data_IF_591182930103
#
_entry.id   IF_591182930103
#
_cell.length_a   1.000
_cell.length_b   1.000
_cell.length_c   1.000
_cell.angle_alpha   90.00
_cell.angle_beta   90.00
_cell.angle_gamma   90.00
#
_symmetry.space_group_name_H-M   'P 1'
#
loop_
_entity.id
_entity.type
_entity.pdbx_description
1 polymer ?
#
# COMPACT_ATOMS: atom_id res chain seq x y z
N UNK A 1 -15.96 -1.25 -9.47
CA UNK A 1 -15.13 0.07 -9.52
C UNK A 1 -15.46 1.44 -8.85
N UNK A 2 -16.50 2.18 -8.78
CA UNK A 2 -17.23 3.00 -8.57
C UNK A 2 -17.25 3.22 -7.27
N UNK A 3 -17.96 1.92 -6.93
CA UNK A 3 -18.02 2.03 -5.15
C UNK A 3 -16.24 1.91 -4.32
N UNK A 4 -15.28 0.77 -4.91
CA UNK A 4 -13.82 1.13 -4.60
C UNK A 4 -13.39 2.65 -4.48
N UNK A 5 -13.81 3.11 -5.79
CA UNK A 5 -13.51 4.79 -5.96
C UNK A 5 -13.72 5.20 -4.81
N UNK A 6 -14.96 5.29 -4.21
CA UNK A 6 -15.82 6.24 -3.02
C UNK A 6 -15.12 4.77 -1.88
N UNK A 7 -15.64 4.17 -1.84
CA UNK A 7 -14.54 3.68 -0.45
C UNK A 7 -13.18 4.52 -0.11
N UNK A 8 -12.17 4.59 -1.23
CA UNK A 8 -10.43 4.88 -1.14
C UNK A 8 -11.21 6.77 -0.72
N UNK A 9 -11.50 7.23 -1.29
CA UNK A 9 -11.78 8.93 -0.99
C UNK A 9 -13.02 8.70 0.67
N UNK A 10 -13.81 8.03 0.62
CA UNK A 10 -14.05 8.07 2.22
C UNK A 10 -13.07 7.61 3.10
N UNK A 11 -12.80 6.50 2.48
CA UNK A 11 -10.92 5.89 3.82
C UNK A 11 -9.97 7.52 4.11
N UNK A 12 -10.09 7.93 2.74
CA UNK A 12 -8.87 9.34 2.86
C UNK A 12 -9.78 10.63 3.43
N UNK A 13 -10.71 10.81 3.64
CA UNK A 13 -11.24 11.61 4.34
C UNK A 13 -11.97 10.93 6.49
N UNK A 14 -10.83 10.07 6.13
CA UNK A 14 -10.89 9.37 8.04
C UNK A 14 -12.65 8.78 8.20
N UNK A 15 -13.28 8.71 7.05
CA UNK A 15 -14.79 8.24 7.28
C UNK A 15 -15.17 6.72 7.52
N UNK A 16 -14.37 6.21 6.63
CA UNK A 16 -14.47 4.34 6.57
C UNK A 16 -12.82 4.11 7.59
N UNK A 17 -12.66 2.92 7.78
CA UNK A 17 -12.02 2.05 8.83
C UNK A 17 -11.07 1.42 7.34
N UNK A 18 -9.75 1.31 7.73
CA UNK A 18 -9.17 0.52 6.30
C UNK A 18 -10.02 -1.19 6.52
N UNK A 19 -10.28 -1.76 7.54
CA UNK A 19 -11.05 -2.95 7.84
C UNK A 19 -12.14 -3.21 7.48
N UNK A 20 -12.90 -1.95 6.58
CA UNK A 20 -13.77 -2.16 5.71
C UNK A 20 -13.60 -2.29 4.71
N UNK A 21 -12.21 -2.62 3.91
CA UNK A 21 -11.84 -3.36 3.15
C UNK A 21 -12.52 -4.69 2.66
N UNK A 22 -12.72 -5.30 1.28
CA UNK A 22 -12.96 -6.84 1.51
C UNK A 22 -11.53 -7.50 1.19
N UNK A 23 -11.23 -8.27 2.16
CA UNK A 23 -10.34 -9.22 2.20
C UNK A 23 -9.76 -9.84 1.01
N UNK A 24 -8.89 -8.92 -0.14
CA UNK A 24 -9.07 -9.17 -1.52
C UNK A 24 -7.26 -9.56 -2.26
N UNK A 25 -6.50 -10.28 -1.66
CA UNK A 25 -5.05 -10.62 -2.40
C UNK A 25 -5.12 -9.77 -3.59
N UNK A 26 -5.58 -10.31 -4.72
CA UNK A 26 -5.89 -9.48 -5.82
C UNK A 26 -5.98 -7.43 -5.70
N UNK A 27 -6.39 -7.53 -4.93
CA UNK A 27 -6.30 -5.53 -4.48
C UNK A 27 -5.16 -5.27 -3.97
N UNK A 28 -4.49 -6.12 -2.93
CA UNK A 28 -2.72 -5.85 -2.43
C UNK A 28 -1.77 -5.65 -3.82
N UNK A 29 -2.16 -6.63 -4.48
CA UNK A 29 -1.12 -6.97 -5.48
C UNK A 29 -0.94 -5.76 -6.46
N UNK A 30 -2.97 -5.41 -7.07
CA UNK A 30 -3.04 -4.68 -7.80
C UNK A 30 -2.18 -2.84 -7.38
N UNK A 31 -1.95 -2.48 -6.02
CA UNK A 31 -1.75 -1.48 -5.32
C UNK A 31 0.01 -1.57 -5.56
N UNK A 32 0.47 -2.63 -4.94
CA UNK A 32 1.87 -3.06 -4.81
C UNK A 32 2.52 -2.83 -6.29
N UNK A 33 2.12 -3.53 -7.07
CA UNK A 33 2.41 -3.24 -8.56
C UNK A 33 2.50 -1.92 -9.07
N UNK A 34 1.04 -0.76 -8.56
CA UNK A 34 0.77 0.23 -8.97
C UNK A 34 1.79 1.39 -8.27
N UNK A 35 2.28 0.99 -6.93
CA UNK A 35 3.44 1.49 -6.33
C UNK A 35 4.59 1.64 -6.30
N UNK A 36 5.06 0.01 -6.93
CA UNK A 36 6.07 -0.23 -7.37
C UNK A 36 6.50 1.28 -8.66
N UNK A 37 5.36 0.55 -9.59
CA UNK A 37 5.82 1.78 -11.21
C UNK A 37 5.72 2.86 -11.31
N UNK A 38 4.69 3.34 -10.34
CA UNK A 38 5.07 4.71 -9.92
C UNK A 38 5.69 5.73 -8.98
N UNK A 39 6.33 4.60 -7.91
CA UNK A 39 7.35 5.02 -7.55
C UNK A 39 8.82 5.00 -8.00
N UNK A 40 8.57 4.00 -9.02
CA UNK A 40 9.71 3.82 -9.67
C UNK A 40 10.24 5.04 -10.62
N UNK A 41 8.94 5.36 -11.40
CA UNK A 41 8.93 5.92 -12.38
C UNK A 41 8.75 7.71 -12.14
N UNK A 42 8.73 8.18 -10.52
CA UNK A 42 8.83 9.21 -9.76
C UNK A 42 10.38 9.58 -9.75
N UNK A 43 10.86 8.32 -8.72
CA UNK A 43 12.11 7.97 -8.38
C UNK A 43 13.10 8.36 -9.58
N UNK A 44 12.89 7.44 -10.58
CA UNK A 44 13.84 7.82 -11.87
C UNK A 44 15.42 8.72 -11.85
N UNK A 45 14.92 9.85 -11.45
CA UNK A 45 15.79 10.99 -11.99
C UNK A 45 16.03 11.18 -10.28
N UNK A 46 15.58 11.03 -8.93
CA UNK A 46 16.45 11.21 -8.27
C UNK A 46 17.54 10.09 -7.99
N UNK A 47 17.14 8.79 -7.94
CA UNK A 47 18.09 7.77 -8.39
C UNK A 47 18.96 7.62 -9.13
N UNK A 48 18.85 8.64 -10.04
CA UNK A 48 20.03 8.05 -11.32
C UNK A 48 19.65 7.18 -11.73
N UNK A 49 18.89 6.70 -12.66
CA UNK A 49 18.16 5.70 -13.00
C UNK A 49 17.28 4.82 -12.77
N UNK A 50 16.44 3.92 -14.04
CA UNK A 50 15.05 3.37 -13.46
C UNK A 50 15.33 2.33 -12.70
N UNK A 51 16.55 1.47 -13.14
CA UNK A 51 17.31 0.51 -12.40
C UNK A 51 17.13 0.70 -10.45
N UNK A 52 18.18 1.61 -10.03
CA UNK A 52 17.99 1.78 -8.76
C UNK A 52 16.64 2.53 -8.26
N UNK A 53 16.15 3.63 -9.40
CA UNK A 53 14.60 3.62 -8.42
C UNK A 53 13.51 2.99 -7.78
N UNK A 54 14.24 1.59 -8.73
CA UNK A 54 12.56 0.27 -8.83
C UNK A 54 13.15 -0.66 -7.88
N UNK A 55 14.84 -0.55 -7.38
CA UNK A 55 15.39 -1.00 -6.13
C UNK A 55 15.07 -0.56 -4.85
N UNK A 56 15.02 0.74 -4.71
CA UNK A 56 14.94 1.48 -3.94
C UNK A 56 13.07 1.21 -3.29
N UNK A 57 12.27 1.74 -4.33
CA UNK A 57 10.95 1.48 -4.07
C UNK A 57 10.18 0.03 -3.97
N UNK A 58 11.16 -0.74 -4.02
CA UNK A 58 11.31 -2.18 -4.10
C UNK A 58 11.47 -2.51 -2.04
N UNK A 59 12.80 -1.87 -1.75
CA UNK A 59 13.09 -2.33 -0.65
C UNK A 59 12.12 -1.16 0.59
N UNK A 60 11.72 0.04 0.27
CA UNK A 60 10.80 0.74 0.59
C UNK A 60 9.25 0.10 0.62
N UNK A 61 9.02 -0.39 -0.14
CA UNK A 61 7.52 -1.30 0.04
C UNK A 61 7.55 -2.88 1.06
N UNK A 62 8.70 -3.12 1.08
CA UNK A 62 9.22 -4.21 1.61
C UNK A 62 9.03 -3.74 3.46
N UNK A 63 9.86 -2.90 3.53
CA UNK A 63 9.74 -2.56 4.83
C UNK A 63 8.60 -1.83 4.99
N UNK A 64 8.01 -1.05 4.64
CA UNK A 64 7.04 -0.74 5.05
C UNK A 64 5.48 -1.46 5.51
N UNK A 65 6.00 -3.09 4.69
CA UNK A 65 4.82 -4.09 4.85
C UNK A 65 5.39 -4.86 5.70
N UNK A 66 6.22 -5.08 6.09
CA UNK A 66 6.90 -5.45 7.52
C UNK A 66 6.92 -4.70 8.43
N UNK A 67 7.03 -3.33 8.78
CA UNK A 67 6.81 -2.62 9.56
C UNK A 67 4.86 -3.02 10.04
N UNK A 68 4.01 -2.19 8.96
CA UNK A 68 2.61 -2.70 9.33
C UNK A 68 2.22 -4.27 10.02
N UNK A 69 3.03 -5.31 9.44
CA UNK A 69 2.92 -6.39 9.86
C UNK A 69 3.27 -6.64 11.56
N UNK A 70 4.65 -6.07 12.17
CA UNK A 70 5.20 -5.92 13.21
C UNK A 70 4.04 -5.31 13.94
N UNK A 71 3.35 -4.23 13.76
CA UNK A 71 2.56 -3.16 14.26
C UNK A 71 1.28 -4.03 14.59
N UNK A 72 0.47 -4.80 13.82
CA UNK A 72 -0.32 -5.33 13.88
C UNK A 72 -0.40 -6.65 14.59
N UNK A 73 0.98 -7.14 14.71
CA UNK A 73 1.11 -8.26 15.67
C UNK A 73 1.40 -7.74 17.05
N UNK A 74 1.86 -6.77 17.32
CA UNK A 74 2.13 -6.29 18.46
C UNK A 74 0.68 -5.51 19.15
N UNK A 75 -0.39 -4.90 18.32
CA UNK A 75 -1.87 -4.67 18.72
C UNK A 75 -2.82 -5.46 18.73
N UNK A 76 -2.02 -6.82 18.49
CA UNK A 76 -3.14 -8.49 18.20
C UNK A 76 -4.09 -8.45 17.02
N UNK A 77 -3.67 -8.01 16.22
CA UNK A 77 -4.50 -7.92 14.79
C UNK A 77 -4.17 -8.37 13.35
N UNK A 78 -3.31 -9.28 13.81
CA UNK A 78 -2.69 -10.39 12.73
C UNK A 78 -3.80 -10.23 11.51
N UNK A 79 -5.17 -10.68 11.32
CA UNK A 79 -5.82 -10.63 10.66
C UNK A 79 -6.40 -9.43 9.95
N UNK A 80 -6.04 -8.56 10.18
CA UNK A 80 -6.09 -7.26 9.49
C UNK A 80 -4.74 -6.64 8.66
N UNK A 81 -3.66 -7.61 7.94
CA UNK A 81 -2.66 -7.19 7.96
C UNK A 81 -3.22 -6.79 5.91
N UNK A 82 -3.79 -7.80 5.17
CA UNK A 82 -4.39 -7.91 4.49
C UNK A 82 -5.12 -6.61 3.66
N UNK A 83 -5.84 -6.33 4.77
CA UNK A 83 -6.65 -5.02 4.68
C UNK A 83 -6.38 -3.60 4.86
N UNK A 84 -5.40 -3.74 5.91
CA UNK A 84 -5.11 -2.21 6.21
C UNK A 84 -3.85 -2.14 5.25
N UNK A 85 -2.65 -3.52 4.94
CA UNK A 85 -2.05 -3.11 3.93
C UNK A 85 -2.10 -2.77 2.11
N UNK A 86 -3.38 -3.11 2.05
CA UNK A 86 -4.39 -2.60 0.55
C UNK A 86 -4.44 -1.41 1.37
N UNK A 87 -5.38 -1.16 2.11
CA UNK A 87 -5.41 0.47 2.19
C UNK A 87 -4.63 1.56 2.60
N UNK A 88 -3.23 1.11 2.77
CA UNK A 88 -2.20 1.73 2.99
C UNK A 88 -1.47 2.27 1.53
N UNK A 89 -1.26 1.14 1.09
CA UNK A 89 -0.98 1.46 -0.05
C UNK A 89 -1.67 1.55 -1.24
N UNK A 90 -3.06 1.89 -1.06
CA UNK A 90 -4.22 2.94 -1.65
C UNK A 90 -4.16 3.81 -1.53
N UNK A 91 -3.76 4.40 -0.48
CA UNK A 91 -3.74 5.76 -0.53
C UNK A 91 -2.55 6.65 -0.82
N UNK A 92 -1.92 5.55 -1.06
CA UNK A 92 -0.38 6.40 -1.90
C UNK A 92 0.37 6.66 -0.86
N UNK A 93 0.53 5.97 0.83
CA UNK A 93 1.56 6.88 1.29
C UNK A 93 2.25 5.28 1.83
#
# INVERSE_FOLDING_TARGET
>A
MQALIKFFVELALLRRRPQDLPASPVLLLLFAVLNVVLGAANGAKLFGGFGNALGANLIDLLFSMLVLFALLQIRGHPRRWLQTTSAFLGLGV
#
